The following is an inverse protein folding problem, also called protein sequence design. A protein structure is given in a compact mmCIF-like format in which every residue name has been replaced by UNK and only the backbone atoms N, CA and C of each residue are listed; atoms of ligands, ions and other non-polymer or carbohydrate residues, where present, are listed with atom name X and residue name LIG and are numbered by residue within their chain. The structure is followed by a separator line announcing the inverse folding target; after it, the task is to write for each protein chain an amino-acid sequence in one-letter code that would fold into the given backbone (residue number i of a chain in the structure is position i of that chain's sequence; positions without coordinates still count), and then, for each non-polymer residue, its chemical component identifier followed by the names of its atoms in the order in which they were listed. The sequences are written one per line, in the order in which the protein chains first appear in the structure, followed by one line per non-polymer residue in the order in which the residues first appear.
data_IF_355944269341
#
_entry.id   IF_355944269341
#
_cell.length_a   1.000
_cell.length_b   1.000
_cell.length_c   1.000
_cell.angle_alpha   90.00
_cell.angle_beta   90.00
_cell.angle_gamma   90.00
#
_symmetry.space_group_name_H-M   'P 1'
#
loop_
_entity.id
_entity.type
_entity.pdbx_description
1 polymer ?
#
# COMPACT_ATOMS: atom_id res chain seq x y z
N UNK A 1 2.25 3.69 2.12
CA UNK A 1 1.38 3.78 0.06
C UNK A 1 0.00 4.15 1.04
N UNK A 2 -0.72 5.05 -0.50
CA UNK A 2 -1.74 5.83 -0.25
C UNK A 2 -2.82 4.47 -0.47
N UNK A 3 -4.14 4.55 -0.28
CA UNK A 3 -4.83 3.79 -0.50
C UNK A 3 -5.74 4.35 -1.60
N UNK A 4 -6.41 3.02 -2.06
CA UNK A 4 -7.70 3.09 -3.26
C UNK A 4 -8.60 4.63 -3.15
N UNK A 5 -8.86 4.65 -4.18
CA UNK A 5 -9.59 6.26 -4.46
C UNK A 5 -10.99 5.86 -4.41
N UNK A 6 -11.07 5.31 -3.56
CA UNK A 6 -12.97 5.41 -3.00
C UNK A 6 -12.88 5.77 -1.82
N UNK A 7 -14.02 6.71 -1.81
CA UNK A 7 -13.87 8.15 -0.99
C UNK A 7 -14.71 7.53 0.18
N UNK A 8 -15.83 6.52 -0.56
CA UNK A 8 -16.34 5.60 1.02
C UNK A 8 -15.92 4.75 1.82
N UNK A 9 -14.68 4.14 1.37
CA UNK A 9 -13.93 3.38 2.30
C UNK A 9 -13.45 3.73 3.15
N UNK A 10 -13.43 3.45 4.76
CA UNK A 10 -12.62 3.53 6.35
C UNK A 10 -11.13 3.99 5.67
N UNK A 11 -10.82 3.10 4.22
CA UNK A 11 -9.72 3.16 4.35
C UNK A 11 -9.12 4.68 3.83
N UNK A 12 -9.59 5.05 3.48
CA UNK A 12 -9.86 6.16 2.57
C UNK A 12 -9.28 7.62 3.96
N UNK A 13 -9.47 7.51 5.21
CA UNK A 13 -9.47 7.98 6.24
C UNK A 13 -7.89 8.01 6.83
N UNK A 14 -7.28 6.91 6.53
CA UNK A 14 -5.68 6.79 6.89
C UNK A 14 -4.81 7.45 6.24
N UNK A 15 -5.59 7.94 4.76
CA UNK A 15 -4.38 8.73 4.15
C UNK A 15 -3.94 9.99 4.22
N UNK A 16 -4.76 10.44 5.39
CA UNK A 16 -4.71 12.08 6.26
C UNK A 16 -4.20 11.86 7.57
N UNK A 17 -4.94 10.47 8.10
CA UNK A 17 -4.42 10.90 9.49
C UNK A 17 -3.21 9.91 9.82
N UNK A 18 -3.43 9.21 9.01
CA UNK A 18 -1.81 8.00 9.56
C UNK A 18 -0.22 9.34 9.24
N UNK A 19 -0.07 9.63 8.27
CA UNK A 19 0.95 10.50 7.97
C UNK A 19 0.91 11.75 9.02
N UNK A 20 -0.11 12.65 9.54
CA UNK A 20 -0.05 13.52 10.21
C UNK A 20 0.26 12.99 11.72
N UNK A 21 -0.37 11.55 12.24
CA UNK A 21 0.42 10.77 13.66
C UNK A 21 1.52 10.46 13.44
N UNK A 22 2.32 9.90 12.29
CA UNK A 22 3.57 9.80 12.78
C UNK A 22 4.29 11.26 12.49
N UNK A 23 3.95 12.05 11.72
CA UNK A 23 4.88 13.00 12.01
C UNK A 23 4.79 13.92 13.38
N UNK A 24 3.80 13.78 13.53
CA UNK A 24 3.34 14.82 15.38
C UNK A 24 4.27 13.31 16.01
N UNK A 25 4.21 12.22 15.60
CA UNK A 25 5.17 11.55 16.92
C UNK A 25 6.33 11.41 16.44
N UNK A 26 6.78 11.05 15.51
CA UNK A 26 8.56 11.66 15.53
C UNK A 26 8.89 13.15 16.14
N UNK A 27 7.99 14.24 15.55
CA UNK A 27 8.28 15.49 16.19
C UNK A 27 8.25 15.41 18.03
N UNK A 28 7.45 14.42 18.52
CA UNK A 28 7.27 14.63 19.95
C UNK A 28 8.46 14.23 20.63
N UNK A 29 8.96 13.09 20.00
CA UNK A 29 10.08 11.82 20.55
C UNK A 29 11.48 12.90 20.02
N UNK A 30 11.76 13.53 19.44
CA UNK A 30 12.73 14.19 18.41
C UNK A 30 13.54 13.04 17.89
N UNK A 31 12.96 12.67 16.99
CA UNK A 31 13.16 11.25 15.73
C UNK A 31 12.85 12.28 14.48
N UNK A 32 14.08 12.12 13.87
CA UNK A 32 14.48 13.01 12.23
C UNK A 32 13.58 12.16 11.50
N UNK A 33 12.31 12.65 11.03
CA UNK A 33 11.81 11.42 9.53
C UNK A 33 10.62 12.85 8.95
N UNK A 34 11.12 12.35 7.23
CA UNK A 34 9.97 12.72 6.66
C UNK A 34 8.73 11.60 6.08
N UNK A 35 7.58 11.95 6.19
CA UNK A 35 6.35 11.04 5.39
C UNK A 35 6.05 11.43 4.57
N UNK A 36 6.16 10.80 3.55
CA UNK A 36 5.73 10.63 2.42
C UNK A 36 4.66 9.83 1.98
N UNK A 37 3.93 10.80 0.95
CA UNK A 37 2.96 10.31 0.41
C UNK A 37 2.85 9.22 -0.90
N UNK A 38 3.08 8.12 -1.31
CA UNK A 38 2.75 7.60 -2.73
C UNK A 38 1.25 7.40 -3.01
N UNK A 39 0.74 8.06 -3.64
CA UNK A 39 -0.47 8.41 -4.10
C UNK A 39 -0.76 7.85 -5.82
N UNK A 40 -1.02 7.04 -5.63
CA UNK A 40 -1.62 6.44 -7.31
C UNK A 40 -2.58 7.02 -8.20
N UNK A 41 -2.25 7.08 -9.37
CA UNK A 41 -3.35 7.83 -10.74
C UNK A 41 -4.93 6.89 -10.37
N UNK A 42 -5.35 8.15 -10.29
CA UNK A 42 -6.96 7.66 -11.00
C UNK A 42 -7.36 7.52 -12.15
N UNK A 43 -7.71 5.96 -12.51
CA UNK A 43 -8.58 6.04 -13.48
C UNK A 43 -9.43 6.40 -14.14
N UNK A 44 -9.68 7.27 -15.30
CA UNK A 44 -10.67 8.14 -15.91
C UNK A 44 -12.19 7.55 -16.16
N UNK A 45 -12.28 6.17 -15.31
CA UNK A 45 -13.39 5.39 -14.94
C UNK A 45 -13.98 6.15 -14.20
N UNK A 46 -15.16 6.38 -13.58
CA UNK A 46 -16.18 6.38 -12.99
C UNK A 46 -16.87 5.51 -11.66
N UNK A 47 -15.92 5.39 -10.19
CA UNK A 47 -16.01 4.32 -9.95
C UNK A 47 -17.53 4.39 -9.59
N UNK A 48 -18.06 3.16 -9.49
CA UNK A 48 -19.66 2.78 -9.34
C UNK A 48 -19.78 3.12 -8.09
N UNK A 49 -20.43 3.61 -7.38
CA UNK A 49 -20.99 3.36 -5.69
C UNK A 49 -21.51 2.48 -5.37
N UNK A 50 -21.04 1.83 -4.18
CA UNK A 50 -21.27 0.94 -3.74
C UNK A 50 -20.62 -0.59 -4.67
N UNK A 51 -19.43 -0.34 -5.65
CA UNK A 51 -18.87 -1.27 -5.99
C UNK A 51 -17.77 -1.32 -5.10
N UNK A 52 -18.04 -2.49 -3.92
CA UNK A 52 -17.01 -3.00 -2.90
C UNK A 52 -15.30 -3.45 -3.51
N UNK A 53 -15.00 -3.59 -4.68
CA UNK A 53 -13.92 -3.56 -5.50
C UNK A 53 -14.41 -3.48 -7.10
N UNK A 54 -13.71 -2.31 -7.28
CA UNK A 54 -13.45 -2.19 -8.94
C UNK A 54 -11.68 -2.76 -9.12
N UNK A 55 -12.00 -3.68 -9.28
CA UNK A 55 -10.45 -4.46 -9.70
C UNK A 55 -9.28 -3.66 -10.65
N UNK A 56 -10.08 -3.70 -11.40
CA UNK A 56 -9.42 -2.67 -12.73
C UNK A 56 -8.81 -1.65 -12.18
N UNK A 57 -8.97 -0.58 -11.55
CA UNK A 57 -9.18 0.83 -11.02
C UNK A 57 -8.29 0.50 -9.70
N UNK A 58 -8.20 -0.24 -9.16
CA UNK A 58 -7.55 -0.50 -7.86
C UNK A 58 -6.32 -0.72 -8.29
N UNK A 59 -6.27 -2.19 -9.39
CA UNK A 59 -4.82 -2.36 -9.86
C UNK A 59 -3.73 -1.32 -10.57
N UNK A 60 -4.55 -0.14 -10.96
CA UNK A 60 -4.08 0.76 -12.01
C UNK A 60 -3.43 1.90 -10.74
N UNK A 61 -4.79 1.88 -9.83
CA UNK A 61 -3.87 2.90 -8.95
C UNK A 61 -2.64 2.28 -8.26
N UNK A 62 -2.64 1.05 -7.44
CA UNK A 62 -1.71 0.13 -7.15
C UNK A 62 -0.23 0.29 -8.07
N UNK A 63 -0.53 -0.36 -9.27
CA UNK A 63 0.79 0.11 -10.03
C UNK A 63 1.27 0.97 -10.31
N UNK A 64 0.52 2.18 -10.52
CA UNK A 64 0.86 3.79 -10.42
C UNK A 64 1.80 3.80 -9.43
N UNK A 65 1.90 3.89 -8.26
CA UNK A 65 2.36 3.52 -7.17
C UNK A 65 4.01 2.89 -6.90
N UNK A 66 3.27 1.64 -7.44
CA UNK A 66 5.18 1.21 -7.77
C UNK A 66 5.65 1.36 -8.59
N UNK A 67 5.47 2.09 -9.37
CA UNK A 67 5.77 3.13 -10.70
C UNK A 67 6.70 4.13 -9.68
N UNK A 68 5.75 4.88 -9.00
CA UNK A 68 6.86 6.35 -8.27
C UNK A 68 7.78 5.34 -7.69
N UNK A 69 7.54 4.33 -6.94
CA UNK A 69 8.78 3.79 -6.10
C UNK A 69 9.74 3.24 -6.63
N UNK A 70 9.68 2.46 -8.18
CA UNK A 70 10.74 1.86 -9.10
C UNK A 70 11.50 3.56 -9.65
N UNK A 71 10.43 4.80 -9.70
CA UNK A 71 11.27 5.87 -9.75
C UNK A 71 12.75 5.98 -8.68
N UNK A 72 11.88 6.50 -7.59
CA UNK A 72 12.61 7.11 -6.34
C UNK A 72 13.76 5.45 -6.19
N UNK A 73 14.02 4.58 -6.15
CA UNK A 73 15.03 3.82 -6.08
C UNK A 73 15.70 4.45 -7.13
N UNK A 74 15.66 4.83 -8.62
CA UNK A 74 16.16 5.05 -9.78
C UNK A 74 16.91 6.23 -9.33
N UNK A 75 16.02 7.00 -8.61
CA UNK A 75 16.34 8.78 -8.55
C UNK A 75 17.51 8.83 -7.10
N UNK A 76 18.03 7.19 -6.28
CA UNK A 76 18.49 7.49 -5.54
C UNK A 76 17.68 7.66 -4.42
N UNK A 77 16.53 8.64 -4.02
CA UNK A 77 15.86 8.64 -3.14
C UNK A 77 15.81 7.78 -2.12
N UNK A 78 15.33 6.75 -2.10
CA UNK A 78 15.07 5.52 -1.21
C UNK A 78 16.34 5.26 -0.40
N UNK A 79 16.78 5.15 0.53
CA UNK A 79 17.99 5.00 1.42
C UNK A 79 17.64 3.54 2.33
N UNK A 80 18.72 2.82 2.49
CA UNK A 80 18.76 1.96 3.60
C UNK A 80 18.29 2.43 4.71
N UNK A 81 17.27 1.66 5.59
CA UNK A 81 16.62 2.30 6.81
C UNK A 81 15.01 2.72 6.33
N UNK A 82 14.80 3.04 5.18
CA UNK A 82 13.54 3.63 4.99
C UNK A 82 12.51 2.83 5.15
N UNK A 83 11.59 3.20 5.89
CA UNK A 83 9.98 2.14 6.21
C UNK A 83 9.31 2.75 5.40
N UNK A 84 8.28 1.45 4.82
CA UNK A 84 7.31 1.66 4.34
C UNK A 84 6.09 1.12 4.89
N UNK A 85 4.68 1.76 4.64
CA UNK A 85 3.54 1.46 5.74
C UNK A 85 3.01 0.77 4.50
N UNK A 86 2.52 0.11 4.19
CA UNK A 86 1.21 -0.66 3.47
C UNK A 86 -0.21 -0.15 4.12
N UNK A 87 -0.78 0.56 4.27
CA UNK A 87 -2.46 0.55 4.86
C UNK A 87 -3.44 -0.53 4.15
N UNK A 88 -3.24 -1.37 3.40
CA UNK A 88 -3.86 -2.67 3.18
C UNK A 88 -3.03 -3.63 3.02
N UNK A 89 -2.72 -5.04 3.52
CA UNK A 89 -1.90 -6.05 2.95
C UNK A 89 -1.85 -6.39 2.03
N UNK A 90 -3.23 -6.51 0.91
CA UNK A 90 -3.67 -6.95 -0.01
C UNK A 90 -3.12 -5.77 -1.15
N UNK A 91 -1.83 -5.74 -0.91
CA UNK A 91 -1.35 -5.05 -2.33
C UNK A 91 0.14 -5.60 -2.68
N UNK A 92 -0.23 -5.85 -4.00
CA UNK A 92 0.44 -6.92 -4.70
C UNK A 92 1.99 -6.06 -4.68
N UNK A 93 2.47 -5.01 -4.79
CA UNK A 93 3.29 -3.90 -4.57
C UNK A 93 4.79 -4.42 -3.29
N UNK A 94 3.78 -5.13 -2.58
CA UNK A 94 4.61 -5.89 -1.23
C UNK A 94 6.13 -6.67 -1.76
N UNK A 95 5.66 -7.31 -2.88
CA UNK A 95 6.31 -8.45 -3.36
C UNK A 95 6.90 -7.57 -4.28
N UNK A 96 6.96 -6.64 -5.31
CA UNK A 96 7.70 -5.93 -5.73
C UNK A 96 8.40 -5.08 -5.64
N UNK A 97 8.19 -4.28 -3.97
CA UNK A 97 9.11 -3.31 -3.53
C UNK A 97 10.03 -4.51 -2.43
N UNK A 98 9.89 -5.48 -2.80
CA UNK A 98 11.15 -6.78 -1.40
C UNK A 98 12.17 -6.74 -2.95
N UNK A 99 11.20 -7.04 -4.19
CA UNK A 99 12.12 -7.35 -5.22
C UNK A 99 13.06 -6.34 -5.75
N UNK A 100 12.61 -4.90 -5.59
CA UNK A 100 13.29 -3.78 -6.41
C UNK A 100 14.51 -3.77 -5.16
N UNK A 101 14.25 -3.87 -3.70
CA UNK A 101 15.10 -3.81 -2.40
C UNK A 101 16.39 -4.33 -2.33
N UNK A 102 15.98 -6.04 -2.62
CA UNK A 102 16.57 -6.99 -3.14
C UNK A 102 18.21 -6.61 -4.43
N UNK A 103 17.36 -6.83 -5.39
CA UNK A 103 18.04 -5.93 -6.67
C UNK A 103 19.03 -4.75 -6.71
N UNK A 104 18.78 -3.27 -5.76
CA UNK A 104 19.59 -2.77 -5.54
C UNK A 104 19.89 -2.92 -4.45
N UNK A 105 20.13 -3.90 -3.49
CA UNK A 105 20.81 -3.96 -2.48
C UNK A 105 20.79 -3.05 -1.35
N UNK A 106 19.59 -2.10 -0.85
CA UNK A 106 19.00 -1.29 -0.11
C UNK A 106 17.81 -1.98 0.67
N UNK A 107 18.21 -1.65 1.62
CA UNK A 107 17.60 -2.33 3.01
C UNK A 107 16.51 -1.53 3.23
N UNK A 108 15.15 -1.85 3.41
CA UNK A 108 14.02 -1.33 3.70
C UNK A 108 13.05 -2.29 5.06
N UNK A 109 12.60 -1.72 5.53
CA UNK A 109 11.76 -2.31 6.62
C UNK A 109 10.01 -2.13 5.98
N UNK A 110 9.39 -2.84 5.81
CA UNK A 110 8.06 -3.16 5.13
C UNK A 110 7.14 -3.52 6.45
N UNK A 111 5.99 -2.60 6.69
CA UNK A 111 5.15 -2.95 7.51
C UNK A 111 3.82 -2.68 6.41
N UNK A 112 2.60 -3.58 6.88
CA UNK A 112 1.12 -3.92 6.66
C UNK A 112 0.18 -4.21 7.62
N UNK A 113 -0.67 -3.30 7.25
CA UNK A 113 -2.17 -3.61 7.85
C UNK A 113 -2.89 -4.42 7.18
N UNK A 114 -3.07 -5.85 7.86
CA UNK A 114 -4.03 -6.89 7.73
C UNK A 114 -6.04 -6.37 8.49
N UNK A 115 -6.78 -6.10 7.25
CA UNK A 115 -7.73 -5.83 7.38
C UNK A 115 -8.85 -7.07 7.33
N UNK A 116 -8.56 -7.88 6.60
CA UNK A 116 -8.83 -9.21 5.97
C UNK A 116 -7.91 -10.09 5.92
N UNK A 117 -8.22 -11.40 5.16
CA UNK A 117 -7.54 -12.18 4.43
C UNK A 117 -8.42 -13.37 3.62
N UNK A 118 -7.70 -14.10 2.70
CA UNK A 118 -8.32 -15.39 2.52
C UNK A 118 -8.68 -16.52 3.62
N UNK A 119 -7.91 -16.72 4.74
CA UNK A 119 -8.35 -17.58 5.68
C UNK A 119 -9.93 -17.61 5.98
N UNK A 120 -10.14 -16.63 6.20
CA UNK A 120 -11.54 -16.00 6.83
C UNK A 120 -12.53 -17.07 5.62
N UNK A 121 -13.28 -17.87 5.94
CA UNK A 121 -14.27 -17.71 5.35
C UNK A 121 -15.69 -17.11 5.28
N UNK A 122 -15.46 -16.39 5.93
CA UNK A 122 -16.95 -15.70 6.01
C UNK A 122 -16.42 -14.02 5.10
N UNK A 123 -15.34 -13.55 5.39
CA UNK A 123 -14.87 -12.36 4.18
C UNK A 123 -14.94 -12.59 2.62
N UNK A 124 -14.93 -11.63 2.10
CA UNK A 124 -15.28 -11.71 0.92
C UNK A 124 -14.34 -12.49 -0.07
N UNK A 125 -12.82 -12.03 0.32
CA UNK A 125 -11.55 -12.57 -0.09
C UNK A 125 -11.77 -14.14 0.29
N UNK A 126 -11.79 -14.44 1.07
CA UNK A 126 -12.17 -15.86 1.54
C UNK A 126 -12.84 -16.53 0.60
N UNK A 127 -14.03 -15.82 0.81
CA UNK A 127 -15.21 -16.74 -0.57
C UNK A 127 -14.84 -16.60 -2.01
N UNK A 128 -13.91 -15.66 -2.45
CA UNK A 128 -13.84 -14.86 -3.74
C UNK A 128 -12.36 -15.78 -4.32
N UNK A 129 -11.22 -16.11 -3.93
CA UNK A 129 -10.04 -16.14 -3.82
C UNK A 129 -9.96 -17.97 -3.87
N UNK A 130 -9.43 -18.22 -4.86
CA UNK A 130 -8.40 -19.93 -4.99
C UNK A 130 -7.79 -19.59 -3.19
N UNK A 131 -7.36 -20.43 -2.68
CA UNK A 131 -7.32 -20.73 -1.31
C UNK A 131 -5.26 -21.29 -1.68
N UNK A 132 -5.41 -22.09 -3.08
CA UNK A 132 -4.13 -22.17 -3.32
C UNK A 132 -3.20 -21.69 -3.69
N UNK A 133 -3.16 -20.23 -4.09
CA UNK A 133 -2.65 -19.04 -4.17
C UNK A 133 -2.35 -18.19 -3.46
N UNK A 134 -3.56 -17.39 -3.10
CA UNK A 134 -4.19 -16.12 -1.63
C UNK A 134 -3.37 -17.04 -0.40
N UNK A 135 -2.97 -17.80 0.53
CA UNK A 135 -2.46 -18.38 1.06
C UNK A 135 -0.84 -18.19 0.72
N UNK A 136 -0.38 -18.62 -0.41
CA UNK A 136 0.86 -18.10 -0.53
C UNK A 136 1.27 -16.83 -0.72
N UNK A 137 0.62 -15.99 -1.33
CA UNK A 137 0.50 -14.56 -1.24
C UNK A 137 0.67 -13.61 -0.10
N UNK A 138 -0.74 -14.34 1.10
CA UNK A 138 -0.73 -14.13 2.43
C UNK A 138 0.37 -14.12 3.45
#
# INVERSE_FOLDING_TARGET
MALEPIESRYTCEWLEFLPNKISKFCYQNNIECSVWNVVGKQSNSKVTEGAFLNFVDTNIWKNTQINQIAEYFQQGIIKSGDKFLFTDAWHPGIIQLRYMASLTGIEVEIHSIWHAGSYDPNDFLGRKFDKSWSYNFE
#
